data_IF_360018526409
#
_entry.id   IF_360018526409
#
_cell.length_a   1.000
_cell.length_b   1.000
_cell.length_c   1.000
_cell.angle_alpha   90.00
_cell.angle_beta   90.00
_cell.angle_gamma   90.00
#
_symmetry.space_group_name_H-M   'P 1'
#
loop_
_entity.id
_entity.type
_entity.pdbx_description
1 polymer ?
#
# COMPACT_ATOMS: atom_id res chain seq x y z
N UNK A 1 60.56 -21.80 28.37
CA UNK A 1 61.09 -22.45 29.39
C UNK A 1 59.72 -23.31 30.02
N UNK A 2 58.91 -23.23 30.61
CA UNK A 2 57.57 -23.30 31.04
C UNK A 2 56.21 -23.44 30.21
N UNK A 3 56.17 -24.40 29.26
CA UNK A 3 55.59 -25.05 28.23
C UNK A 3 53.97 -25.12 28.23
N UNK A 4 53.11 -24.63 29.57
CA UNK A 4 51.62 -25.00 29.64
C UNK A 4 51.30 -23.58 30.02
N UNK A 5 51.74 -23.37 31.97
CA UNK A 5 51.12 -22.18 32.69
C UNK A 5 51.83 -20.64 31.47
N UNK A 6 52.75 -20.59 31.39
CA UNK A 6 53.58 -18.98 30.95
C UNK A 6 52.81 -18.92 29.65
N UNK A 7 52.61 -19.65 28.86
CA UNK A 7 51.50 -19.52 27.46
C UNK A 7 50.33 -19.12 27.90
N UNK A 8 49.61 -20.04 28.74
CA UNK A 8 47.99 -19.62 28.98
C UNK A 8 47.91 -18.51 29.48
N UNK A 9 48.82 -17.64 30.32
CA UNK A 9 48.70 -16.64 30.83
C UNK A 9 48.74 -15.32 30.04
N UNK A 10 49.43 -15.51 28.78
CA UNK A 10 49.94 -14.68 27.57
C UNK A 10 48.79 -14.28 26.61
N UNK A 11 48.29 -16.33 26.24
CA UNK A 11 46.57 -15.88 25.50
C UNK A 11 45.61 -15.35 26.48
N UNK A 12 45.37 -15.73 28.29
CA UNK A 12 44.57 -15.23 28.19
C UNK A 12 44.45 -13.56 28.47
N UNK A 13 45.47 -13.04 29.12
CA UNK A 13 45.69 -11.70 29.15
C UNK A 13 45.56 -11.17 27.51
N UNK A 14 46.18 -11.28 26.44
CA UNK A 14 45.73 -11.25 25.10
C UNK A 14 44.44 -11.19 25.04
N UNK A 15 43.49 -12.16 25.49
CA UNK A 15 41.70 -12.14 25.14
C UNK A 15 41.22 -11.01 26.09
N UNK A 16 41.90 -11.11 27.15
CA UNK A 16 41.32 -10.30 28.30
C UNK A 16 41.11 -8.32 27.55
N UNK A 17 42.27 -8.66 26.88
CA UNK A 17 42.68 -7.14 26.28
C UNK A 17 41.44 -6.56 24.62
N UNK A 18 41.51 -8.04 23.96
CA UNK A 18 40.71 -7.75 22.49
C UNK A 18 38.94 -7.97 23.34
N UNK A 19 38.71 -7.90 24.39
CA UNK A 19 37.30 -7.94 24.96
C UNK A 19 36.55 -9.32 25.17
N UNK A 20 37.77 -10.39 25.79
CA UNK A 20 36.60 -11.54 26.03
C UNK A 20 36.12 -10.76 27.53
N UNK A 21 35.14 -11.50 28.59
CA UNK A 21 34.27 -11.83 29.46
C UNK A 21 35.80 -11.56 30.35
N UNK A 22 35.71 -10.94 31.41
CA UNK A 22 36.44 -10.89 32.65
C UNK A 22 35.68 -10.94 33.94
N UNK A 23 36.48 -11.96 34.80
CA UNK A 23 35.90 -12.38 36.28
C UNK A 23 37.16 -11.70 36.88
N UNK A 24 36.50 -11.86 38.37
CA UNK A 24 37.42 -11.14 39.81
C UNK A 24 38.97 -12.14 39.50
N UNK A 25 38.47 -13.54 39.54
CA UNK A 25 39.77 -14.54 39.64
C UNK A 25 40.90 -14.06 39.15
N UNK A 26 40.84 -12.75 37.85
CA UNK A 26 42.26 -12.38 37.18
C UNK A 26 42.93 -11.22 37.77
N UNK A 27 42.28 -11.17 39.24
CA UNK A 27 43.03 -10.33 39.44
C UNK A 27 43.80 -10.82 41.26
N UNK A 28 45.04 -11.00 41.04
CA UNK A 28 46.11 -11.40 42.06
C UNK A 28 45.80 -11.35 43.38
N UNK A 29 45.77 -12.07 44.22
CA UNK A 29 45.62 -12.29 45.70
C UNK A 29 46.14 -10.92 46.30
N UNK A 30 45.28 -10.44 47.11
CA UNK A 30 45.88 -8.96 48.06
C UNK A 30 46.19 -7.62 46.92
N UNK A 31 46.42 -7.77 45.81
CA UNK A 31 46.05 -6.73 44.74
C UNK A 31 45.12 -6.00 44.30
N UNK A 32 44.91 -5.00 44.00
CA UNK A 32 43.83 -3.91 44.38
C UNK A 32 42.95 -4.22 43.01
N UNK A 33 43.68 -4.48 42.27
CA UNK A 33 42.99 -4.71 40.60
C UNK A 33 44.27 -5.18 39.72
N UNK A 34 43.73 -5.87 38.28
CA UNK A 34 44.74 -6.37 36.91
C UNK A 34 44.66 -5.35 36.10
N UNK A 35 45.88 -4.36 35.17
CA UNK A 35 46.11 -4.12 34.36
C UNK A 35 46.86 -4.15 33.36
N UNK A 36 46.33 -4.12 32.17
CA UNK A 36 46.21 -5.31 30.91
C UNK A 36 46.72 -4.51 29.85
N UNK A 37 47.79 -4.07 29.18
CA UNK A 37 48.04 -3.24 28.29
C UNK A 37 48.46 -4.05 26.88
N UNK A 38 48.07 -4.23 25.41
CA UNK A 38 48.67 -4.28 24.93
C UNK A 38 48.38 -3.71 24.01
N UNK A 39 49.72 -3.61 22.56
CA UNK A 39 49.99 -2.51 21.94
C UNK A 39 50.09 -2.74 20.26
N UNK A 40 49.89 -2.80 18.88
CA UNK A 40 49.51 -3.35 17.88
C UNK A 40 49.69 -2.33 16.82
N UNK A 41 50.14 -2.45 15.53
CA UNK A 41 50.61 -2.03 14.60
C UNK A 41 48.96 -2.11 13.94
N UNK A 42 48.42 -0.95 13.39
CA UNK A 42 47.54 -0.29 12.88
C UNK A 42 47.53 -0.54 11.05
N UNK A 43 46.22 -0.70 10.70
CA UNK A 43 46.13 -1.23 9.01
C UNK A 43 45.41 -0.12 8.90
N UNK A 44 44.61 0.09 7.47
CA UNK A 44 44.04 0.99 6.75
C UNK A 44 42.33 1.17 7.53
N UNK A 45 41.95 -0.42 7.22
CA UNK A 45 40.49 -0.84 8.05
C UNK A 45 40.15 -0.61 9.27
N UNK A 46 41.26 -0.68 10.54
CA UNK A 46 41.58 -0.22 11.98
C UNK A 46 41.51 1.50 11.66
N UNK A 47 42.20 1.77 10.76
CA UNK A 47 42.26 3.37 11.11
C UNK A 47 41.18 4.11 10.86
N UNK A 48 40.01 3.99 9.69
CA UNK A 48 39.19 4.03 9.41
C UNK A 48 38.14 3.82 10.53
N UNK A 49 38.01 2.78 11.25
CA UNK A 49 37.12 2.60 12.17
C UNK A 49 37.55 3.65 13.51
N UNK A 50 38.60 3.51 13.65
CA UNK A 50 39.15 4.42 14.88
C UNK A 50 38.77 6.12 14.41
N UNK A 51 38.59 6.54 13.71
CA UNK A 51 38.25 8.09 12.89
C UNK A 51 36.69 7.82 13.10
N UNK A 52 36.48 6.57 12.33
CA UNK A 52 34.83 6.90 12.87
C UNK A 52 33.82 6.67 14.50
N UNK A 53 34.91 5.94 15.27
CA UNK A 53 34.50 6.67 16.60
C UNK A 53 34.98 7.79 17.23
N UNK A 54 35.87 8.37 16.72
CA UNK A 54 36.04 9.90 17.14
C UNK A 54 37.58 9.28 18.58
N UNK A 55 38.17 8.05 18.30
CA UNK A 55 39.03 7.47 18.83
C UNK A 55 40.67 8.23 18.16
N UNK A 56 41.62 9.21 18.85
CA UNK A 56 42.52 9.21 18.14
C UNK A 56 43.91 8.62 19.42
N UNK A 57 44.63 8.24 18.41
CA UNK A 57 46.37 7.57 18.85
C UNK A 57 47.49 8.32 18.59
N UNK A 58 48.38 7.99 18.55
CA UNK A 58 49.73 7.98 17.68
C UNK A 58 49.82 6.98 17.23
N UNK A 59 50.47 7.62 15.59
CA UNK A 59 50.23 7.82 13.89
C UNK A 59 50.90 6.14 13.94
N UNK A 60 50.24 5.08 13.74
CA UNK A 60 50.95 3.60 12.96
C UNK A 60 50.23 2.63 13.78
N UNK A 61 49.91 3.38 15.28
CA UNK A 61 49.89 1.89 16.31
C UNK A 61 47.99 2.47 17.11
N UNK A 62 47.71 1.23 17.99
CA UNK A 62 46.80 1.51 18.61
C UNK A 62 46.96 0.40 19.78
N UNK A 63 46.64 0.91 21.08
CA UNK A 63 46.88 0.75 22.27
C UNK A 63 45.54 0.37 22.99
N UNK A 64 45.62 -0.96 23.35
CA UNK A 64 44.32 -1.73 23.94
C UNK A 64 44.42 -1.79 25.70
N UNK A 65 43.53 -0.94 26.42
CA UNK A 65 43.82 -1.13 27.65
C UNK A 65 42.72 -1.84 28.30
N UNK A 66 43.00 -2.85 29.31
CA UNK A 66 41.56 -3.46 29.93
C UNK A 66 42.11 -3.04 31.52
N UNK A 67 41.56 -2.89 32.46
CA UNK A 67 41.13 -3.18 34.15
C UNK A 67 40.26 -3.53 34.17
N UNK A 68 40.53 -4.33 35.55
CA UNK A 68 39.53 -5.40 36.23
C UNK A 68 39.45 -5.31 37.93
N UNK A 69 38.61 -4.66 38.40
CA UNK A 69 38.89 -4.34 39.97
C UNK A 69 38.65 -6.02 40.91
N UNK A 70 39.05 -6.05 41.76
CA UNK A 70 38.37 -6.82 43.02
C UNK A 70 37.54 -7.83 43.04
N UNK A 71 36.74 -6.58 42.80
CA UNK A 71 35.04 -6.63 42.80
C UNK A 71 34.22 -6.90 41.47
N UNK A 72 35.25 -7.34 40.07
CA UNK A 72 34.74 -7.60 38.92
C UNK A 72 34.21 -6.97 37.96
N UNK A 73 34.88 -5.15 38.48
CA UNK A 73 34.37 -4.29 37.39
C UNK A 73 35.18 -3.82 36.75
N UNK A 74 34.41 -4.24 35.29
CA UNK A 74 35.84 -4.21 34.29
C UNK A 74 35.83 -2.51 33.71
N UNK A 75 37.10 -2.19 33.31
CA UNK A 75 37.08 -1.14 32.09
C UNK A 75 38.04 -1.13 30.57
N UNK A 76 37.24 -0.73 30.05
CA UNK A 76 38.41 -0.36 28.47
C UNK A 76 38.83 0.69 28.33
N UNK A 77 39.94 0.60 27.50
CA UNK A 77 40.22 1.65 26.92
C UNK A 77 41.05 1.61 25.33
N UNK A 78 41.11 3.18 24.62
CA UNK A 78 41.91 2.34 23.32
C UNK A 78 42.23 4.04 23.04
N UNK A 79 43.73 3.90 23.32
CA UNK A 79 44.66 4.96 22.61
C UNK A 79 44.15 5.80 23.96
N UNK A 80 44.18 5.08 24.88
CA UNK A 80 43.39 5.98 26.60
C UNK A 80 42.52 6.91 26.51
N UNK A 81 41.48 6.51 25.95
CA UNK A 81 40.13 7.13 25.77
C UNK A 81 39.07 5.63 26.41
N UNK A 82 37.89 5.79 27.11
CA UNK A 82 37.24 5.03 28.02
C UNK A 82 36.45 4.82 26.54
N UNK A 83 36.54 3.55 26.92
CA UNK A 83 35.09 2.44 25.38
C UNK A 83 34.20 1.33 26.25
N UNK A 84 33.58 1.24 25.61
CA UNK A 84 32.59 0.06 25.60
C UNK A 84 33.44 -1.50 25.43
N UNK A 85 33.20 -2.33 25.88
CA UNK A 85 33.13 -3.76 26.04
C UNK A 85 33.12 -4.45 23.97
N UNK A 86 31.88 -4.02 23.82
CA UNK A 86 31.70 -4.38 22.10
C UNK A 86 32.38 -3.60 21.27
N UNK A 87 32.70 -2.29 21.41
CA UNK A 87 33.53 -1.48 20.91
C UNK A 87 35.09 -2.50 20.74
N UNK A 88 35.39 -2.75 21.56
CA UNK A 88 37.02 -3.06 22.34
C UNK A 88 36.73 -4.39 21.09
N UNK A 89 35.85 -5.59 21.50
CA UNK A 89 35.85 -6.78 20.92
C UNK A 89 35.68 -6.78 19.10
N UNK A 90 35.05 -5.57 18.93
CA UNK A 90 34.59 -5.44 17.19
C UNK A 90 35.83 -4.53 16.22
N UNK A 91 37.16 -4.29 17.22
CA UNK A 91 38.87 -3.91 16.74
C UNK A 91 39.76 -4.78 17.03
N UNK A 92 39.57 -5.51 18.26
CA UNK A 92 39.95 -6.70 18.30
C UNK A 92 40.26 -7.69 17.60
N UNK A 93 38.90 -8.44 16.86
CA UNK A 93 38.32 -9.25 15.90
C UNK A 93 39.40 -8.90 14.63
N UNK A 94 40.04 -7.58 14.44
CA UNK A 94 40.18 -7.33 13.46
C UNK A 94 42.32 -7.39 13.44
N UNK A 95 42.69 -7.09 14.53
CA UNK A 95 43.72 -7.01 15.36
C UNK A 95 44.26 -7.97 15.25
N UNK A 96 43.97 -9.17 15.55
CA UNK A 96 44.70 -10.56 16.26
C UNK A 96 43.13 -11.61 15.68
N UNK A 97 43.80 -12.65 15.10
CA UNK A 97 43.53 -13.47 14.80
C UNK A 97 44.09 -14.90 16.38
N UNK A 98 43.16 -15.01 17.54
CA UNK A 98 43.94 -16.20 18.15
C UNK A 98 43.59 -17.44 17.61
N UNK A 99 44.29 -18.36 17.00
CA UNK A 99 44.34 -19.92 16.70
C UNK A 99 44.18 -20.81 17.96
N UNK A 100 43.08 -20.54 18.53
CA UNK A 100 42.81 -21.48 20.19
C UNK A 100 41.74 -22.16 19.74
N UNK A 101 40.94 -22.72 20.76
CA UNK A 101 39.92 -23.56 20.55
C UNK A 101 38.60 -23.08 20.30
N UNK A 102 38.36 -21.55 20.07
CA UNK A 102 37.53 -20.37 19.26
C UNK A 102 37.93 -19.81 17.86
N UNK A 103 39.14 -20.06 17.35
CA UNK A 103 38.84 -19.59 15.90
C UNK A 103 38.28 -20.97 15.09
N UNK A 104 37.63 -21.67 15.18
CA UNK A 104 36.55 -23.00 14.91
C UNK A 104 35.58 -21.86 14.14
N UNK A 105 34.90 -21.02 15.17
CA UNK A 105 33.76 -20.30 14.97
C UNK A 105 33.72 -19.63 13.68
N UNK A 106 34.50 -19.28 13.33
CA UNK A 106 34.57 -18.48 11.79
C UNK A 106 34.19 -19.78 10.74
N UNK A 107 35.16 -20.15 10.41
CA UNK A 107 35.02 -21.70 9.71
C UNK A 107 33.59 -22.66 9.98
N UNK A 108 33.13 -22.29 11.20
CA UNK A 108 32.05 -23.22 10.94
C UNK A 108 30.61 -21.99 10.45
N UNK A 109 31.59 -21.03 10.19
CA UNK A 109 29.91 -20.03 9.99
C UNK A 109 30.08 -20.22 8.04
N UNK A 110 28.54 -20.87 7.72
CA UNK A 110 28.25 -20.54 6.33
C UNK A 110 28.28 -19.68 5.29
N UNK A 111 28.36 -18.51 5.96
CA UNK A 111 28.68 -17.35 4.84
C UNK A 111 30.65 -17.60 4.89
N UNK A 112 30.95 -17.84 5.83
CA UNK A 112 32.55 -17.83 5.54
C UNK A 112 33.22 -18.59 5.15
N UNK A 113 32.65 -20.04 5.01
CA UNK A 113 32.79 -21.28 4.03
C UNK A 113 32.38 -21.28 2.94
N UNK A 114 30.97 -20.40 2.34
CA UNK A 114 30.64 -19.98 1.19
C UNK A 114 31.95 -19.21 0.45
N UNK A 115 31.89 -17.92 1.01
CA UNK A 115 33.09 -17.06 0.81
C UNK A 115 34.68 -17.65 0.71
N UNK A 116 35.12 -18.19 1.09
CA UNK A 116 36.24 -19.54 0.68
C UNK A 116 36.22 -20.20 -0.25
N UNK A 117 35.27 -20.71 -0.46
CA UNK A 117 34.59 -21.48 -1.99
C UNK A 117 34.93 -20.78 -3.18
N UNK A 118 34.35 -20.16 -3.08
CA UNK A 118 33.83 -19.09 -4.25
C UNK A 118 35.35 -17.68 -4.14
N UNK A 119 36.05 -17.68 -3.09
CA UNK A 119 37.47 -17.22 -3.54
C UNK A 119 38.49 -17.73 -4.19
N UNK A 120 38.34 -18.88 -3.65
CA UNK A 120 39.06 -20.08 -4.10
C UNK A 120 38.68 -20.47 -5.96
N UNK A 121 37.31 -20.91 -6.07
CA UNK A 121 37.39 -20.63 -7.66
C UNK A 121 37.20 -19.42 -8.27
N UNK A 122 37.58 -18.54 -7.48
CA UNK A 122 37.59 -16.94 -8.63
C UNK A 122 36.45 -17.00 -8.99
N UNK A 123 35.39 -16.96 -8.43
CA UNK A 123 33.62 -16.47 -8.59
C UNK A 123 33.39 -15.52 -8.32
N UNK A 124 34.10 -14.52 -7.41
CA UNK A 124 33.39 -13.51 -6.71
C UNK A 124 32.87 -12.24 -7.73
N UNK A 125 33.13 -12.22 -8.88
CA UNK A 125 32.36 -11.44 -9.55
C UNK A 125 31.17 -11.76 -10.14
N UNK A 126 30.98 -13.40 -10.49
CA UNK A 126 29.63 -14.20 -11.06
C UNK A 126 28.91 -13.80 -9.40
N UNK A 127 29.30 -14.15 -8.57
CA UNK A 127 28.74 -13.84 -6.98
C UNK A 127 28.43 -12.18 -7.06
N UNK A 128 28.79 -11.35 -7.64
CA UNK A 128 28.05 -10.10 -7.54
C UNK A 128 27.12 -9.81 -8.22
N UNK A 129 27.00 -10.39 -9.41
CA UNK A 129 26.63 -10.26 -10.89
C UNK A 129 24.77 -10.97 -10.33
N UNK A 130 25.25 -12.18 -9.24
CA UNK A 130 23.73 -12.65 -9.04
C UNK A 130 23.81 -12.18 -8.06
N UNK A 131 23.79 -11.49 -7.50
CA UNK A 131 23.36 -10.78 -5.98
C UNK A 131 22.51 -9.41 -6.72
N UNK A 132 23.54 -8.45 -7.54
CA UNK A 132 22.98 -7.38 -8.23
C UNK A 132 21.70 -7.64 -9.25
N UNK A 133 21.16 -9.12 -9.91
CA UNK A 133 19.91 -9.65 -10.50
C UNK A 133 19.04 -10.09 -9.41
N UNK A 134 19.63 -10.42 -8.44
CA UNK A 134 18.60 -10.73 -7.06
C UNK A 134 17.58 -9.64 -6.63
N UNK A 135 18.31 -8.58 -6.49
CA UNK A 135 17.99 -7.39 -6.01
C UNK A 135 17.29 -6.86 -6.92
N UNK A 136 17.68 -6.65 -8.37
CA UNK A 136 16.65 -5.75 -9.31
C UNK A 136 15.13 -6.71 -9.59
N UNK A 137 15.57 -8.17 -9.74
CA UNK A 137 13.80 -8.97 -9.48
C UNK A 137 13.14 -8.44 -8.21
N UNK A 138 14.05 -8.86 -7.25
CA UNK A 138 12.89 -8.59 -5.64
C UNK A 138 12.65 -7.02 -5.83
N UNK A 139 13.25 -6.14 -6.41
CA UNK A 139 12.59 -4.97 -6.54
C UNK A 139 11.28 -4.58 -7.50
N UNK A 140 11.28 -5.73 -8.70
CA UNK A 140 10.29 -5.51 -9.57
C UNK A 140 8.69 -6.66 -8.74
N UNK A 141 9.50 -7.71 -7.71
CA UNK A 141 8.63 -8.36 -7.02
C UNK A 141 7.79 -7.52 -6.09
N UNK A 142 8.34 -6.31 -4.93
CA UNK A 142 7.80 -4.99 -4.81
C UNK A 142 7.04 -4.27 -5.03
N UNK A 143 7.21 -4.11 -6.37
CA UNK A 143 6.68 -2.92 -7.15
C UNK A 143 4.95 -3.88 -7.73
N UNK A 144 4.97 -5.10 -7.98
CA UNK A 144 3.99 -5.71 -8.43
C UNK A 144 3.20 -6.36 -7.16
N UNK A 145 3.92 -6.38 -5.84
CA UNK A 145 2.65 -6.90 -4.92
C UNK A 145 2.10 -5.80 -4.24
N UNK A 146 2.67 -4.73 -4.45
CA UNK A 146 2.26 -2.95 -4.55
C UNK A 146 1.20 -2.60 -5.16
N UNK A 147 1.34 -2.93 -6.49
CA UNK A 147 0.56 -2.80 -7.05
C UNK A 147 -0.98 -3.81 -7.26
N UNK A 148 -0.41 -4.85 -7.12
CA UNK A 148 -1.47 -5.65 -6.93
C UNK A 148 -2.38 -5.37 -5.58
N UNK A 149 -1.95 -5.12 -5.02
CA UNK A 149 -2.46 -4.82 -3.43
C UNK A 149 -3.68 -3.57 -3.99
N UNK A 150 -3.13 -2.06 -4.26
CA UNK A 150 -3.53 -1.11 -4.61
C UNK A 150 -4.85 -1.62 -5.77
N UNK A 151 -4.43 -2.81 -6.34
CA UNK A 151 -5.21 -3.51 -7.62
C UNK A 151 -6.58 -4.23 -7.01
N UNK A 152 -6.47 -4.82 -5.66
CA UNK A 152 -7.39 -5.36 -5.12
C UNK A 152 -8.16 -4.11 -4.39
N UNK A 153 -7.92 -3.13 -3.90
CA UNK A 153 -9.05 -2.20 -3.19
C UNK A 153 -9.23 -1.48 -4.11
N UNK A 154 -8.54 -1.32 -5.62
CA UNK A 154 -9.48 -0.16 -6.56
C UNK A 154 -10.77 -1.44 -7.46
N UNK A 155 -10.39 -2.63 -7.38
CA UNK A 155 -10.84 -3.62 -8.06
C UNK A 155 -12.49 -3.27 -7.41
N UNK A 156 -12.15 -3.90 -5.52
CA UNK A 156 -13.88 -3.59 -5.02
C UNK A 156 -13.91 -2.64 -5.05
N UNK A 157 -13.65 -1.07 -4.67
CA UNK A 157 -14.07 0.26 -5.39
C UNK A 157 -14.66 -0.12 -6.86
N UNK A 158 -14.43 -0.75 -7.89
CA UNK A 158 -15.03 -1.00 -9.18
C UNK A 158 -16.11 -1.54 -9.26
N UNK A 159 -16.01 -2.63 -8.42
CA UNK A 159 -17.28 -3.52 -8.37
C UNK A 159 -18.63 -2.43 -7.47
N UNK A 160 -18.24 -2.42 -6.43
CA UNK A 160 -19.30 -0.91 -5.69
C UNK A 160 -19.78 0.21 -6.69
N UNK A 161 -19.05 0.62 -7.59
CA UNK A 161 -19.13 1.63 -8.73
C UNK A 161 -20.04 1.00 -9.45
N UNK A 162 -19.80 -0.34 -10.00
CA UNK A 162 -20.25 -0.81 -11.25
C UNK A 162 -21.78 -1.22 -10.65
N UNK A 163 -22.09 -2.02 -9.58
CA UNK A 163 -23.36 -1.84 -8.96
C UNK A 163 -24.20 -0.40 -8.75
N UNK A 164 -23.88 0.65 -8.29
CA UNK A 164 -24.00 1.73 -8.23
C UNK A 164 -25.09 2.38 -9.44
N UNK A 165 -24.05 1.84 -11.03
CA UNK A 165 -24.38 2.69 -12.04
C UNK A 165 -25.33 1.48 -12.43
N UNK A 166 -25.23 0.20 -12.73
CA UNK A 166 -26.63 -0.48 -12.77
C UNK A 166 -27.54 -0.34 -11.89
N UNK A 167 -27.23 0.46 -10.93
CA UNK A 167 -28.24 0.54 -10.25
C UNK A 167 -29.47 1.97 -10.61
N UNK A 168 -28.69 3.24 -10.77
CA UNK A 168 -29.16 3.85 -11.54
C UNK A 168 -29.29 4.31 -12.79
N UNK A 169 -28.88 3.50 -13.04
CA UNK A 169 -29.25 2.57 -14.84
C UNK A 169 -30.75 2.60 -15.41
N UNK A 170 -31.06 1.17 -13.80
CA UNK A 170 -32.17 0.60 -14.39
C UNK A 170 -33.31 1.61 -13.90
N UNK A 171 -33.12 2.95 -12.78
CA UNK A 171 -34.40 3.78 -12.94
C UNK A 171 -34.23 4.87 -14.25
N UNK A 172 -32.95 4.74 -14.69
CA UNK A 172 -32.78 5.72 -15.81
C UNK A 172 -33.26 6.94 -15.70
N UNK A 173 -33.08 7.83 -14.19
CA UNK A 173 -33.42 9.28 -14.39
C UNK A 173 -33.10 10.32 -15.54
N UNK A 174 -34.02 11.33 -16.02
CA UNK A 174 -33.66 12.45 -17.03
C UNK A 174 -33.98 13.27 -16.61
N UNK A 175 -32.82 14.48 -17.14
CA UNK A 175 -32.77 16.01 -16.83
C UNK A 175 -33.92 16.42 -17.12
N UNK A 176 -34.74 17.41 -15.74
CA UNK A 176 -35.96 17.73 -15.69
C UNK A 176 -37.05 17.04 -15.63
N UNK A 177 -37.18 15.77 -15.43
CA UNK A 177 -38.01 14.83 -14.95
C UNK A 177 -38.30 15.21 -13.77
N UNK A 178 -38.04 15.29 -12.63
CA UNK A 178 -38.12 15.83 -11.04
C UNK A 178 -39.51 16.78 -11.08
N UNK A 179 -39.01 17.86 -11.95
CA UNK A 179 -40.20 18.86 -11.72
C UNK A 179 -41.43 18.50 -13.05
N UNK A 180 -40.77 18.21 -13.99
CA UNK A 180 -42.53 17.44 -14.67
C UNK A 180 -43.23 16.46 -14.21
N UNK A 181 -42.60 15.44 -13.41
CA UNK A 181 -43.45 14.41 -12.77
C UNK A 181 -43.86 15.07 -11.28
N UNK A 182 -43.27 15.68 -10.50
CA UNK A 182 -44.18 16.62 -9.49
C UNK A 182 -45.26 17.63 -9.57
N UNK A 183 -44.98 18.23 -11.14
CA UNK A 183 -46.01 19.28 -11.60
C UNK A 183 -47.74 18.39 -12.35
N UNK A 184 -47.20 17.24 -12.64
CA UNK A 184 -47.81 16.44 -13.14
C UNK A 184 -48.82 15.37 -11.69
N UNK A 185 -48.02 14.96 -10.62
CA UNK A 185 -48.75 14.69 -9.84
C UNK A 185 -49.96 15.30 -8.91
N UNK A 186 -49.28 16.89 -8.68
CA UNK A 186 -49.99 18.29 -8.12
C UNK A 186 -51.02 17.94 -9.11
N UNK A 187 -51.29 18.28 -9.98
CA UNK A 187 -52.10 18.24 -11.39
C UNK A 187 -53.49 17.08 -11.18
N UNK A 188 -53.08 15.93 -10.89
CA UNK A 188 -53.79 14.52 -10.97
C UNK A 188 -53.98 14.72 -9.18
N UNK A 189 -53.56 14.76 -7.96
CA UNK A 189 -54.20 14.68 -6.60
C UNK A 189 -55.06 15.41 -6.78
N UNK A 190 -55.21 16.66 -7.37
CA UNK A 190 -55.85 17.61 -7.31
C UNK A 190 -56.99 17.99 -8.17
N UNK A 191 -57.38 17.05 -9.13
CA UNK A 191 -57.98 16.95 -10.18
C UNK A 191 -59.84 17.27 -10.09
N UNK A 192 -59.97 16.12 -8.47
CA UNK A 192 -61.31 16.33 -8.59
C UNK A 192 -61.72 17.67 -8.01
N UNK A 193 -60.92 18.46 -6.98
CA UNK A 193 -60.88 19.88 -6.70
C UNK A 193 -60.85 20.83 -7.74
N UNK A 194 -59.81 20.79 -8.89
CA UNK A 194 -59.83 21.43 -9.94
C UNK A 194 -60.95 21.35 -10.85
N UNK A 195 -61.32 20.29 -11.25
CA UNK A 195 -62.71 19.85 -11.80
C UNK A 195 -63.60 20.57 -11.50
N UNK A 196 -64.55 20.46 -9.80
CA UNK A 196 -65.38 20.59 -8.97
C UNK A 196 -65.47 22.18 -9.09
N UNK A 197 -64.06 23.00 -8.80
CA UNK A 197 -63.81 24.22 -9.09
C UNK A 197 -64.33 25.12 -10.12
N UNK A 198 -63.63 24.81 -11.30
CA UNK A 198 -63.89 25.28 -12.76
C UNK A 198 -65.55 25.35 -12.91
N UNK A 199 -66.09 23.98 -12.33
CA UNK A 199 -67.56 23.69 -12.49
C UNK A 199 -68.54 24.60 -12.46
N UNK A 200 -68.10 25.11 -10.43
CA UNK A 200 -68.72 26.39 -9.93
C UNK A 200 -68.83 27.51 -10.82
N UNK A 201 -67.57 27.59 -10.98
CA UNK A 201 -66.98 29.31 -11.70
C UNK A 201 -67.75 29.16 -12.58
N UNK A 202 -67.66 27.87 -14.15
CA UNK A 202 -68.82 28.18 -14.69
C UNK A 202 -70.09 28.32 -14.53
N UNK A 203 -70.84 27.87 -13.74
CA UNK A 203 -71.97 27.97 -13.33
C UNK A 203 -72.35 29.61 -12.93
N UNK A 204 -71.10 29.74 -11.80
CA UNK A 204 -71.44 31.16 -11.41
C UNK A 204 -71.38 32.35 -12.30
N UNK A 205 -70.13 31.90 -13.65
CA UNK A 205 -70.10 32.62 -14.97
C UNK A 205 -71.09 32.93 -15.84
N UNK A 206 -71.96 31.53 -16.29
CA UNK A 206 -72.28 31.77 -17.60
C UNK A 206 -74.04 30.61 -17.17
N UNK A 207 -74.15 29.85 -16.23
CA UNK A 207 -74.80 28.60 -16.33
C UNK A 207 -76.04 28.67 -15.28
N UNK A 208 -75.71 29.50 -14.35
CA UNK A 208 -76.53 29.44 -13.61
C UNK A 208 -77.72 30.63 -14.16
N UNK A 209 -79.31 30.73 -13.34
CA UNK A 209 -80.05 31.62 -13.92
C UNK A 209 -79.70 33.17 -13.03
N UNK A 210 -78.79 33.22 -12.34
CA UNK A 210 -78.29 34.65 -11.90
C UNK A 210 -76.97 34.82 -12.51
N UNK A 211 -76.44 33.80 -13.76
CA UNK A 211 -75.05 34.30 -14.08
C UNK A 211 -74.37 35.57 -14.25
N UNK A 212 -73.01 35.68 -14.03
CA UNK A 212 -72.55 37.36 -14.00
C UNK A 212 -73.26 37.77 -15.97
N UNK A 213 -72.56 36.97 -16.49
CA UNK A 213 -73.28 37.44 -17.71
C UNK A 213 -74.54 37.86 -18.31
N UNK A 214 -75.10 37.19 -17.65
CA UNK A 214 -76.71 37.64 -17.41
C UNK A 214 -76.86 38.84 -17.02
N UNK A 215 -76.35 38.79 -16.09
CA UNK A 215 -76.91 40.19 -15.18
C UNK A 215 -76.05 41.35 -16.07
N UNK A 216 -74.63 41.12 -16.12
CA UNK A 216 -73.71 41.95 -17.36
C UNK A 216 -74.40 42.39 -18.65
N UNK A 217 -74.74 41.04 -18.87
CA UNK A 217 -75.64 41.63 -20.40
C UNK A 217 -76.91 42.67 -20.20
N UNK A 218 -77.50 42.20 -19.18
CA UNK A 218 -78.79 42.91 -18.44
C UNK A 218 -78.59 44.26 -18.50
N UNK A 219 -77.61 44.61 -17.78
CA UNK A 219 -76.99 45.96 -17.51
C UNK A 219 -76.53 46.64 -18.45
N UNK A 220 -75.72 46.21 -19.19
CA UNK A 220 -75.27 46.92 -20.50
C UNK A 220 -76.30 47.39 -21.61
N UNK A 221 -77.24 46.39 -21.66
CA UNK A 221 -78.61 46.83 -22.58
C UNK A 221 -79.46 47.97 -22.13
N UNK A 222 -79.66 47.77 -20.56
CA UNK A 222 -80.33 49.33 -19.63
C UNK A 222 -79.65 49.92 -19.89
N UNK A 223 -78.63 50.17 -19.93
CA UNK A 223 -77.96 51.71 -19.62
C UNK A 223 -77.54 52.18 -21.58
N UNK A 224 -77.08 51.43 -22.43
CA UNK A 224 -77.89 51.88 -23.95
C UNK A 224 -78.63 52.55 -23.51
N UNK A 225 -79.93 52.10 -23.41
CA UNK A 225 -81.47 52.93 -23.22
C UNK A 225 -81.46 53.82 -22.60
N UNK A 226 -80.46 54.23 -21.99
CA UNK A 226 -80.07 55.37 -20.58
C UNK A 226 -79.26 56.43 -21.50
N UNK A 227 -77.91 55.74 -22.07
CA UNK A 227 -76.96 56.76 -22.83
C UNK A 227 -77.50 57.34 -23.69
N UNK A 228 -78.57 57.20 -24.57
CA UNK A 228 -79.46 57.78 -25.52
C UNK A 228 -80.37 58.77 -24.91
N UNK A 229 -80.53 58.64 -23.92
CA UNK A 229 -80.99 60.16 -22.76
C UNK A 229 -79.60 61.24 -22.35
N UNK A 230 -78.90 60.64 -21.29
CA UNK A 230 -77.58 61.04 -21.31
C UNK A 230 -76.75 60.76 -21.81
N UNK A 231 -75.65 61.42 -22.73
CA UNK A 231 -74.51 60.99 -23.70
C UNK A 231 -72.85 60.63 -22.72
N UNK A 232 -73.61 61.07 -20.85
CA UNK A 232 -72.26 61.04 -20.29
C UNK A 232 -72.36 59.13 -19.72
N UNK A 233 -73.13 58.50 -20.10
CA UNK A 233 -72.96 57.21 -19.43
C UNK A 233 -72.57 56.46 -20.49
N UNK A 234 -71.95 57.10 -21.66
CA UNK A 234 -71.24 56.58 -22.97
C UNK A 234 -69.73 55.85 -22.78
N UNK A 235 -69.14 56.84 -21.39
CA UNK A 235 -68.00 56.33 -20.88
C UNK A 235 -67.99 54.63 -19.80
N UNK A 236 -68.90 54.99 -19.38
CA UNK A 236 -69.00 53.70 -18.81
C UNK A 236 -69.96 52.06 -19.47
N UNK A 237 -70.25 52.77 -20.34
CA UNK A 237 -70.41 51.37 -21.42
C UNK A 237 -69.19 51.04 -22.08
N UNK A 238 -68.62 52.01 -22.46
CA UNK A 238 -67.35 51.43 -22.85
C UNK A 238 -66.11 50.98 -22.28
N UNK A 239 -66.58 50.98 -20.90
CA UNK A 239 -65.68 50.19 -19.93
C UNK A 239 -66.71 48.66 -19.41
N UNK A 240 -67.93 48.48 -19.56
CA UNK A 240 -68.48 47.40 -19.56
C UNK A 240 -68.86 46.05 -20.35
N UNK A 241 -68.78 46.94 -21.73
CA UNK A 241 -69.06 46.21 -23.15
C UNK A 241 -67.51 45.11 -23.61
N UNK A 242 -66.32 45.91 -23.37
CA UNK A 242 -64.98 44.94 -22.76
C UNK A 242 -65.30 44.25 -22.17
N UNK A 243 -65.43 44.23 -20.79
CA UNK A 243 -65.87 42.98 -19.61
C UNK A 243 -66.45 41.99 -20.10
N UNK A 244 -67.58 42.38 -20.87
CA UNK A 244 -68.21 41.22 -21.03
C UNK A 244 -68.06 40.20 -22.07
N UNK A 245 -67.19 40.50 -23.30
CA UNK A 245 -66.48 39.89 -23.94
C UNK A 245 -65.20 39.18 -22.99
N UNK A 246 -64.30 40.22 -22.42
CA UNK A 246 -63.74 39.28 -21.68
C UNK A 246 -64.19 38.10 -20.81
N UNK A 247 -65.32 37.87 -20.03
CA UNK A 247 -65.50 37.09 -19.12
C UNK A 247 -66.19 36.06 -20.25
N UNK A 248 -67.27 36.33 -21.05
CA UNK A 248 -66.81 35.26 -22.31
C UNK A 248 -65.96 34.55 -22.79
N UNK A 249 -64.95 34.96 -22.65
CA UNK A 249 -63.55 34.50 -23.19
C UNK A 249 -63.37 33.54 -22.11
N UNK A 250 -62.80 33.82 -20.52
CA UNK A 250 -62.95 33.08 -19.66
C UNK A 250 -63.76 32.00 -19.48
N UNK A 251 -64.70 32.13 -19.46
CA UNK A 251 -65.74 30.74 -20.53
C UNK A 251 -65.35 29.75 -20.80
N UNK A 252 -64.98 30.25 -22.10
CA UNK A 252 -64.54 29.35 -22.96
C UNK A 252 -63.59 28.52 -22.75
N UNK A 253 -62.67 29.30 -21.98
CA UNK A 253 -61.51 28.74 -21.68
C UNK A 253 -61.43 27.60 -20.01
N UNK A 254 -62.26 28.28 -19.35
CA UNK A 254 -63.04 27.05 -18.25
C UNK A 254 -63.22 26.18 -18.60
N UNK A 255 -64.20 26.09 -20.06
CA UNK A 255 -65.27 24.69 -20.22
C UNK A 255 -64.11 23.90 -21.26
N UNK A 256 -63.43 24.66 -21.75
CA UNK A 256 -61.72 24.11 -22.31
C UNK A 256 -61.29 23.17 -21.27
N UNK A 257 -61.49 23.80 -20.56
CA UNK A 257 -60.39 23.07 -19.19
C UNK A 257 -61.02 22.19 -18.39
N UNK A 258 -62.15 22.29 -18.23
CA UNK A 258 -62.91 21.35 -17.20
C UNK A 258 -63.16 20.00 -18.27
N UNK A 259 -63.54 20.17 -19.82
CA UNK A 259 -63.30 19.36 -20.79
C UNK A 259 -62.32 18.08 -20.89
N UNK A 260 -61.16 18.80 -20.39
CA UNK A 260 -59.75 17.77 -20.73
C UNK A 260 -59.58 17.72 -19.30
N UNK A 261 -60.06 18.00 -18.13
CA UNK A 261 -59.77 17.44 -16.57
C UNK A 261 -60.47 16.63 -16.31
N UNK A 262 -59.82 15.27 -16.95
CA UNK A 262 -59.99 13.77 -16.79
C UNK A 262 -59.33 13.46 -15.59
N UNK A 263 -60.27 12.47 -14.33
CA UNK A 263 -59.92 11.65 -13.12
C UNK A 263 -59.20 10.45 -14.30
N UNK A 264 -58.02 10.39 -13.97
CA UNK A 264 -57.16 9.41 -14.19
C UNK A 264 -56.28 8.60 -13.01
N UNK A 265 -56.67 7.77 -12.40
CA UNK A 265 -56.39 6.83 -11.20
C UNK A 265 -55.03 6.29 -11.71
N UNK A 266 -55.39 5.24 -12.79
CA UNK A 266 -54.08 4.66 -13.17
C UNK A 266 -52.98 5.51 -13.58
N UNK A 267 -53.24 6.66 -13.70
CA UNK A 267 -51.94 7.27 -14.65
C UNK A 267 -51.42 8.22 -13.19
N UNK A 268 -52.22 8.52 -12.12
CA UNK A 268 -51.68 8.62 -10.87
C UNK A 268 -50.97 7.68 -10.09
N UNK A 269 -51.13 6.61 -10.19
CA UNK A 269 -50.53 5.52 -9.54
C UNK A 269 -49.22 5.36 -9.98
N UNK A 270 -48.99 5.66 -11.65
CA UNK A 270 -47.77 5.30 -12.19
C UNK A 270 -47.18 6.79 -11.95
N UNK A 271 -47.63 7.68 -11.93
CA UNK A 271 -46.99 8.97 -11.18
C UNK A 271 -46.52 8.53 -9.61
N UNK A 272 -47.12 8.35 -8.96
CA UNK A 272 -46.33 8.05 -7.54
C UNK A 272 -45.82 6.92 -7.23
N UNK A 273 -45.92 6.46 -8.27
CA UNK A 273 -44.95 5.04 -8.50
C UNK A 273 -43.32 5.67 -9.00
N UNK A 274 -43.27 6.55 -9.95
CA UNK A 274 -42.25 7.07 -10.12
C UNK A 274 -41.67 8.17 -9.02
N UNK A 275 -42.22 8.99 -8.54
CA UNK A 275 -41.73 9.48 -7.97
C UNK A 275 -41.09 8.71 -6.57
N UNK A 276 -42.03 8.22 -5.92
CA UNK A 276 -41.49 7.23 -4.61
C UNK A 276 -40.03 6.67 -5.39
N UNK A 277 -39.71 6.04 -6.98
CA UNK A 277 -38.93 5.63 -7.14
C UNK A 277 -37.39 6.42 -7.43
N UNK A 278 -37.62 7.64 -7.72
CA UNK A 278 -36.97 8.70 -7.62
C UNK A 278 -36.54 9.32 -6.27
N UNK A 279 -37.43 9.43 -5.23
CA UNK A 279 -37.31 9.65 -3.83
C UNK A 279 -36.45 8.48 -3.38
N UNK A 280 -36.69 6.98 -3.51
CA UNK A 280 -36.05 6.04 -2.87
C UNK A 280 -34.67 6.22 -2.89
N UNK A 281 -34.45 6.09 -4.76
CA UNK A 281 -32.96 6.21 -4.91
C UNK A 281 -32.60 7.60 -4.51
N UNK A 282 -32.99 8.33 -4.20
CA UNK A 282 -32.29 9.92 -4.17
C UNK A 282 -31.99 9.76 -2.57
N UNK A 283 -32.57 9.06 -1.46
CA UNK A 283 -32.06 9.08 0.18
C UNK A 283 -31.43 7.89 0.08
N UNK A 284 -31.27 6.95 -0.87
CA UNK A 284 -30.00 5.79 -1.45
C UNK A 284 -28.83 6.66 -1.03
N UNK A 285 -28.70 7.54 -2.01
CA UNK A 285 -27.50 8.39 -3.04
C UNK A 285 -27.37 9.37 -1.63
N UNK A 286 -28.11 9.89 -1.23
CA UNK A 286 -28.07 11.00 -0.37
C UNK A 286 -28.25 12.21 -0.96
N UNK A 287 -28.74 12.31 -2.18
CA UNK A 287 -28.46 13.48 -3.35
C UNK A 287 -29.85 13.66 -3.41
N UNK A 288 -30.16 15.16 -3.94
CA UNK A 288 -31.51 15.48 -4.20
C UNK A 288 -32.29 14.62 -5.50
N UNK A 289 -33.45 14.77 -5.43
CA UNK A 289 -33.88 13.83 -6.81
C UNK A 289 -33.96 14.40 -7.92
N UNK A 290 -33.78 15.60 -8.06
CA UNK A 290 -33.29 16.27 -9.59
C UNK A 290 -31.88 16.18 -9.76
N UNK A 291 -31.07 16.40 -8.78
CA UNK A 291 -29.73 15.98 -9.38
C UNK A 291 -29.33 14.34 -9.27
N UNK A 292 -30.40 13.45 -9.61
CA UNK A 292 -29.93 12.04 -10.01
C UNK A 292 -29.10 11.83 -11.29
N UNK A 293 -29.39 12.18 -12.13
CA UNK A 293 -29.02 12.81 -13.65
C UNK A 293 -27.26 12.81 -13.50
N UNK A 294 -27.13 13.78 -13.13
CA UNK A 294 -25.65 14.23 -12.77
C UNK A 294 -24.74 12.88 -11.64
N UNK A 295 -25.62 12.31 -10.85
CA UNK A 295 -24.57 11.69 -10.09
C UNK A 295 -24.86 10.31 -10.99
N UNK A 296 -25.25 9.96 -12.03
CA UNK A 296 -25.63 9.01 -12.67
C UNK A 296 -24.17 8.91 -13.60
N UNK A 297 -23.99 10.26 -14.36
CA UNK A 297 -22.86 10.93 -14.74
C UNK A 297 -21.51 10.41 -14.08
N UNK A 298 -21.54 11.12 -13.00
CA UNK A 298 -20.18 11.24 -12.36
C UNK A 298 -19.77 9.89 -12.10
N UNK A 299 -20.69 9.15 -11.90
CA UNK A 299 -20.36 7.23 -11.34
C UNK A 299 -19.66 6.76 -12.57
N UNK A 300 -20.85 7.23 -13.78
CA UNK A 300 -20.26 6.82 -15.07
C UNK A 300 -18.72 6.97 -15.53
N UNK A 301 -18.40 8.39 -15.22
CA UNK A 301 -16.87 9.08 -15.14
C UNK A 301 -15.73 8.31 -14.07
N UNK A 302 -16.37 8.38 -13.20
CA UNK A 302 -15.56 7.39 -12.01
C UNK A 302 -15.52 5.91 -12.29
N UNK A 303 -16.72 5.21 -12.87
CA UNK A 303 -15.98 3.52 -13.47
C UNK A 303 -15.11 3.84 -14.89
N UNK A 304 -14.88 4.54 -15.58
CA UNK A 304 -14.33 4.56 -16.56
C UNK A 304 -12.53 5.04 -16.24
N UNK A 305 -12.88 5.79 -15.35
CA UNK A 305 -11.10 6.14 -15.08
C UNK A 305 -11.04 4.68 -14.25
N UNK A 306 -11.46 4.26 -13.22
CA UNK A 306 -11.39 2.66 -12.29
C UNK A 306 -10.72 1.63 -13.56
N UNK A 307 -11.05 1.61 -14.71
CA UNK A 307 -11.05 0.84 -15.61
C UNK A 307 -9.45 0.78 -16.38
N UNK A 308 -9.05 2.37 -15.98
CA UNK A 308 -7.65 2.89 -17.04
C UNK A 308 -6.55 2.40 -16.13
N UNK A 309 -6.65 1.94 -15.33
CA UNK A 309 -5.47 1.13 -14.24
C UNK A 309 -4.85 0.31 -14.48
N UNK A 310 -3.81 -0.19 -15.99
CA UNK A 310 -3.11 -1.78 -16.22
C UNK A 310 -1.89 -1.40 -16.28
N UNK A 311 -1.10 -1.40 -15.38
CA UNK A 311 0.35 -1.31 -15.15
C UNK A 311 0.98 -2.66 -14.72
N UNK A 312 -0.43 -3.51 -14.29
CA UNK A 312 0.15 -4.66 -13.64
C UNK A 312 0.40 -5.79 -14.95
N UNK A 313 0.36 -5.93 -15.50
CA UNK A 313 0.34 -7.26 -16.88
C UNK A 313 1.83 -6.79 -17.48
N UNK A 314 2.28 -5.23 -17.27
CA UNK A 314 3.40 -4.70 -17.81
C UNK A 314 4.72 -5.69 -16.19
N UNK A 315 4.32 -5.13 -15.53
CA UNK A 315 4.75 -5.36 -13.96
C UNK A 315 5.29 -7.13 -14.10
N UNK A 316 4.09 -7.56 -14.28
CA UNK A 316 4.46 -9.05 -14.43
C UNK A 316 5.14 -10.10 -15.46
N UNK A 317 5.17 -9.19 -17.20
CA UNK A 317 5.66 -9.76 -17.73
C UNK A 317 7.19 -9.07 -17.20
N UNK A 318 7.93 -8.32 -16.47
CA UNK A 318 9.06 -7.47 -15.97
C UNK A 318 9.50 -8.52 -14.82
N UNK A 319 8.85 -9.17 -14.56
CA UNK A 319 9.15 -9.81 -13.11
C UNK A 319 9.59 -10.94 -13.64
N UNK A 320 8.84 -11.95 -14.78
CA UNK A 320 8.96 -13.03 -15.60
C UNK A 320 10.58 -12.58 -16.25
N UNK A 321 10.88 -11.66 -17.10
CA UNK A 321 12.33 -11.26 -17.53
C UNK A 321 13.36 -11.12 -16.40
N UNK A 322 13.04 -10.01 -15.22
CA UNK A 322 14.22 -10.74 -14.13
C UNK A 322 14.64 -11.76 -13.57
N UNK A 323 13.15 -12.57 -12.93
CA UNK A 323 13.27 -14.07 -12.46
C UNK A 323 14.65 -14.60 -13.52
N UNK A 324 14.53 -15.21 -14.94
CA UNK A 324 15.00 -15.67 -15.47
C UNK A 324 16.09 -15.02 -16.11
N UNK A 325 16.77 -14.03 -16.10
CA UNK A 325 17.90 -13.53 -15.48
C UNK A 325 18.82 -13.71 -14.34
N UNK A 326 17.98 -13.19 -13.49
CA UNK A 326 18.71 -14.01 -12.17
C UNK A 326 18.91 -15.55 -11.87
N UNK A 327 17.76 -16.07 -12.57
CA UNK A 327 18.37 -17.71 -12.60
C UNK A 327 18.97 -18.42 -13.62
N UNK A 328 19.07 -18.04 -14.49
CA UNK A 328 20.25 -18.09 -15.53
C UNK A 328 22.07 -17.72 -14.93
N UNK A 329 21.68 -16.61 -14.42
CA UNK A 329 22.99 -16.22 -13.57
C UNK A 329 23.49 -16.87 -12.88
N UNK A 330 22.73 -17.63 -11.82
CA UNK A 330 22.60 -18.18 -10.28
C UNK A 330 23.03 -20.00 -11.01
N UNK A 331 22.63 -20.14 -11.58
CA UNK A 331 22.88 -21.52 -12.01
C UNK A 331 24.10 -21.35 -12.65
N UNK A 332 24.71 -21.07 -13.28
CA UNK A 332 26.49 -20.50 -13.70
C UNK A 332 27.16 -20.68 -12.54
N UNK A 333 26.88 -19.80 -11.39
CA UNK A 333 27.23 -19.85 -10.14
C UNK A 333 27.12 -21.45 -9.46
N UNK A 334 26.14 -21.53 -9.51
CA UNK A 334 26.24 -23.02 -9.16
C UNK A 334 26.68 -24.02 -9.32
N UNK A 335 27.16 -24.13 -10.97
CA UNK A 335 28.11 -24.91 -11.62
C UNK A 335 29.15 -24.94 -11.40
N UNK A 336 29.66 -23.71 -11.21
CA UNK A 336 30.91 -22.97 -11.02
C UNK A 336 31.35 -23.74 -9.41
N UNK A 337 30.58 -23.58 -8.63
CA UNK A 337 30.44 -24.16 -7.49
C UNK A 337 30.95 -25.58 -6.81
N UNK A 338 30.13 -26.37 -7.76
CA UNK A 338 30.38 -27.68 -7.83
C UNK A 338 30.95 -28.33 -8.56
N UNK A 339 31.80 -27.73 -9.65
CA UNK A 339 33.36 -27.62 -9.74
C UNK A 339 34.91 -27.34 -9.16
N UNK A 340 34.17 -26.53 -8.26
CA UNK A 340 35.23 -26.14 -6.93
C UNK A 340 34.81 -27.29 -5.73
N UNK A 341 33.99 -26.85 -5.88
CA UNK A 341 33.54 -27.84 -4.26
C UNK A 341 34.29 -29.39 -4.21
N UNK A 342 34.21 -29.96 -5.60
CA UNK A 342 34.98 -31.31 -5.95
C UNK A 342 36.24 -31.37 -5.56
N UNK A 343 37.71 -30.43 -6.49
CA UNK A 343 38.34 -29.88 -6.84
C UNK A 343 39.08 -29.96 -4.98
N UNK A 344 38.47 -28.63 -4.37
CA UNK A 344 38.68 -28.49 -3.37
C UNK A 344 38.77 -29.51 -2.54
N UNK A 345 37.79 -30.22 -2.20
CA UNK A 345 37.38 -31.38 -1.39
C UNK A 345 38.59 -32.26 -1.99
N UNK A 346 38.62 -32.80 -2.88
CA UNK A 346 39.69 -33.90 -3.24
C UNK A 346 41.53 -33.20 -2.90
N UNK A 347 41.48 -31.89 -3.36
CA UNK A 347 43.08 -31.48 -2.58
C UNK A 347 42.74 -31.43 -1.38
N UNK A 348 41.94 -31.06 -0.51
CA UNK A 348 42.17 -31.11 1.35
C UNK A 348 42.02 -33.07 1.50
N UNK A 349 41.44 -33.36 0.93
CA UNK A 349 41.22 -34.76 1.73
C UNK A 349 42.50 -35.66 1.15
N UNK A 350 43.39 -35.37 0.27
CA UNK A 350 44.81 -35.53 0.08
C UNK A 350 45.40 -35.09 0.88
N UNK A 351 45.46 -33.92 1.21
CA UNK A 351 46.51 -33.19 2.02
C UNK A 351 46.34 -34.13 3.61
N UNK A 352 44.86 -34.53 4.12
CA UNK A 352 45.17 -35.06 5.40
C UNK A 352 45.35 -36.40 5.45
N UNK A 353 45.72 -37.13 4.16
CA UNK A 353 46.15 -38.34 4.62
C UNK A 353 47.60 -38.30 4.75
N UNK A 354 48.65 -36.82 4.70
CA UNK A 354 49.76 -36.71 5.04
C UNK A 354 49.95 -36.22 6.51
N UNK A 355 49.06 -35.80 6.86
CA UNK A 355 49.05 -35.12 8.24
C UNK A 355 48.05 -36.16 9.23
N UNK A 356 48.81 -37.49 9.54
CA UNK A 356 48.39 -38.95 10.28
C UNK A 356 46.93 -38.26 10.76
N UNK A 357 46.01 -38.38 9.71
CA UNK A 357 44.34 -38.48 9.60
C UNK A 357 44.32 -39.41 8.15
N UNK A 358 44.65 -40.87 8.82
CA UNK A 358 44.38 -42.15 7.58
C UNK A 358 43.14 -42.32 7.56
N UNK A 359 42.42 -42.61 6.33
CA UNK A 359 41.06 -42.12 6.11
C UNK A 359 40.16 -41.13 6.14
N UNK A 360 40.65 -40.19 6.36
CA UNK A 360 39.99 -39.05 6.65
C UNK A 360 39.37 -38.47 5.88
N UNK A 361 38.60 -37.81 5.48
CA UNK A 361 37.42 -36.81 4.43
C UNK A 361 37.08 -35.62 4.61
N UNK A 362 37.53 -34.64 3.36
CA UNK A 362 36.45 -33.57 3.38
C UNK A 362 35.80 -33.45 2.41
N UNK A 363 33.98 -33.05 2.38
CA UNK A 363 33.20 -32.76 1.67
C UNK A 363 32.98 -31.91 1.34
N UNK A 364 32.36 -30.87 0.60
CA UNK A 364 31.60 -29.67 0.86
C UNK A 364 30.31 -30.14 -0.20
N UNK A 365 29.69 -29.96 0.82
CA UNK A 365 28.18 -30.06 0.57
C UNK A 365 27.31 -28.53 0.26
N UNK A 366 26.75 -28.80 -1.18
CA UNK A 366 26.02 -27.48 -1.67
C UNK A 366 24.19 -27.82 -1.40
N UNK A 367 23.87 -27.34 -0.06
CA UNK A 367 21.92 -27.39 -0.10
C UNK A 367 21.39 -26.17 -0.85
N UNK A 368 20.62 -26.91 -1.65
CA UNK A 368 19.83 -26.08 -2.64
C UNK A 368 19.16 -24.88 -1.54
N UNK A 369 18.91 -23.86 -1.93
CA UNK A 369 17.50 -22.55 -1.25
C UNK A 369 16.44 -22.72 -2.21
N UNK A 370 15.48 -22.72 -2.22
CA UNK A 370 14.32 -22.38 -2.99
C UNK A 370 13.67 -21.32 -2.12
N UNK A 371 13.38 -19.95 -2.65
CA UNK A 371 13.79 -19.46 -4.30
C UNK A 371 15.17 -19.18 -4.63
N UNK A 372 16.03 -19.37 -3.70
CA UNK A 372 17.72 -18.54 -3.90
C UNK A 372 17.72 -17.50 -2.79
N UNK A 373 18.59 -16.54 -3.47
CA UNK A 373 18.54 -15.56 -2.72
C UNK A 373 20.10 -14.92 -3.40
N UNK A 374 20.35 -13.09 -2.86
CA UNK A 374 21.40 -13.06 -3.07
C UNK A 374 23.08 -13.44 -3.32
N UNK A 375 22.85 -14.95 -2.79
CA UNK A 375 24.41 -15.30 -3.09
C UNK A 375 23.86 -16.42 -3.98
N UNK A 376 23.47 -16.81 -4.48
CA UNK A 376 22.69 -18.10 -5.22
C UNK A 376 22.24 -18.93 -5.04
N UNK A 377 22.06 -20.28 -5.71
CA UNK A 377 20.78 -20.89 -5.31
C UNK A 377 21.20 -22.15 -4.31
N UNK A 378 22.40 -22.44 -3.66
CA UNK A 378 22.62 -23.05 -2.60
C UNK A 378 23.23 -22.42 -1.02
N UNK A 379 23.27 -22.95 -0.03
CA UNK A 379 23.83 -22.93 0.81
C UNK A 379 24.95 -24.19 0.64
N UNK A 380 25.97 -23.66 1.44
CA UNK A 380 27.79 -24.18 1.08
C UNK A 380 27.84 -24.60 2.60
N UNK A 381 28.14 -26.02 2.86
CA UNK A 381 28.43 -26.63 4.07
C UNK A 381 29.49 -27.37 4.05
N UNK A 382 31.02 -26.98 4.59
CA UNK A 382 32.14 -27.78 5.00
C UNK A 382 31.65 -29.43 5.82
N UNK A 383 31.89 -30.46 5.48
CA UNK A 383 31.39 -31.49 6.14
C UNK A 383 33.24 -32.10 6.43
N UNK A 384 33.38 -32.81 7.74
CA UNK A 384 34.77 -33.39 7.61
C UNK A 384 34.42 -34.86 8.26
N UNK A 385 35.26 -35.84 7.87
CA UNK A 385 35.31 -37.34 8.32
C UNK A 385 36.75 -36.91 8.82
N UNK A 386 36.79 -37.30 10.25
CA UNK A 386 38.58 -37.54 10.77
C UNK A 386 39.07 -38.78 10.52
N UNK A 387 38.25 -40.06 10.11
CA UNK A 387 39.23 -41.34 10.01
C UNK A 387 37.88 -42.19 9.61
N UNK A 388 38.38 -43.66 9.09
CA UNK A 388 37.99 -44.28 8.35
C UNK A 388 36.62 -44.59 9.25
N UNK A 389 35.04 -44.69 7.94
CA UNK A 389 34.35 -45.72 8.74
C UNK A 389 33.30 -44.56 9.31
N UNK A 390 33.66 -43.23 9.39
CA UNK A 390 32.54 -42.03 10.10
C UNK A 390 32.32 -41.68 8.39
N UNK A 391 30.62 -41.32 8.44
CA UNK A 391 30.41 -40.29 7.79
C UNK A 391 30.70 -38.56 7.79
N UNK A 392 30.96 -38.12 6.68
CA UNK A 392 31.67 -36.64 7.31
C UNK A 392 30.13 -35.53 7.81
N UNK A 393 30.60 -34.92 8.85
CA UNK A 393 29.74 -33.99 9.39
C UNK A 393 30.05 -32.58 9.57
N UNK A 394 29.17 -31.66 9.68
CA UNK A 394 29.64 -29.86 9.47
C UNK A 394 30.52 -30.37 10.71
#
# INVERSE_FOLDING_TARGET
GETGAGKSILIDALALTLGERADATVVREGAPRADITAAFDTHPQVLAWLEAHELHGDDGTILLRRTVDAAGRSKAFINGAAVTLAQLREVGEQLVDIHGQHAHQLLLKTDAQRRLLDAHAGLEDEVRAVGERYRAWQAVVRLREAAEQQSREAQLERERVEWQVSELQKLAPQPGEWEEVQAEHHRLSHAASLIEGTRAALDTLSEADSAVLTQLGAAVHGLQALAEIDPALADVLAALEPAQVQVQEAVHSLARYADRAELDPDRLAEVDARLQALHTMARKYRVAPETLPAELTQRQAQLAALQAASDLDALQAQEAQTHAAYLQAAQALSRGRAKAARELADAVTGAMQGLSMAGGRFEIALHPLEPGGAAGLEQVEFLVAGHAGVSPRP
#
